data_IF_917510512185
#
_entry.id   IF_917510512185
#
_cell.length_a   1.000
_cell.length_b   1.000
_cell.length_c   1.000
_cell.angle_alpha   90.00
_cell.angle_beta   90.00
_cell.angle_gamma   90.00
#
_symmetry.space_group_name_H-M   'P 1'
#
loop_
_entity.id
_entity.type
_entity.pdbx_description
1 polymer ?
#
# COMPACT_ATOMS: atom_id res chain seq x y z
N UNK A 1 30.25 24.30 -24.31
CA UNK A 1 28.61 23.66 -23.84
C UNK A 1 28.72 22.31 -23.07
N UNK A 2 28.35 22.81 -21.72
CA UNK A 2 28.51 21.30 -21.12
C UNK A 2 27.21 20.75 -20.81
N UNK A 3 26.86 19.72 -21.55
CA UNK A 3 25.91 19.44 -21.47
C UNK A 3 25.29 18.34 -19.95
N UNK A 4 23.86 18.36 -19.39
CA UNK A 4 23.79 17.98 -18.24
C UNK A 4 24.01 16.62 -17.98
N UNK A 5 24.53 16.10 -16.86
CA UNK A 5 24.69 14.62 -16.71
C UNK A 5 23.34 13.85 -17.54
N UNK A 6 22.30 13.98 -17.02
CA UNK A 6 20.85 13.64 -17.61
C UNK A 6 20.60 13.40 -18.86
N UNK A 7 21.10 14.54 -19.61
CA UNK A 7 20.95 14.76 -21.37
C UNK A 7 21.69 13.96 -21.67
N UNK A 8 22.98 12.98 -20.90
CA UNK A 8 24.13 12.46 -21.53
C UNK A 8 23.87 10.94 -21.54
N UNK A 9 23.01 10.67 -20.15
CA UNK A 9 22.64 9.30 -19.98
C UNK A 9 21.35 9.12 -21.29
N UNK A 10 20.95 9.82 -21.56
CA UNK A 10 19.52 9.51 -22.58
C UNK A 10 19.61 9.53 -23.90
N UNK A 11 20.93 10.46 -24.42
CA UNK A 11 21.07 10.31 -25.77
C UNK A 11 22.73 10.87 -25.77
N UNK A 12 23.54 9.16 -25.75
CA UNK A 12 24.58 9.89 -25.98
C UNK A 12 25.09 9.75 -27.52
N UNK A 13 26.01 10.70 -27.80
CA UNK A 13 26.15 10.61 -29.51
C UNK A 13 28.18 10.62 -29.84
N UNK A 14 28.52 10.25 -28.63
CA UNK A 14 29.82 9.94 -28.67
C UNK A 14 30.71 8.62 -28.00
N UNK A 15 31.47 7.66 -28.53
CA UNK A 15 32.08 6.43 -27.33
C UNK A 15 32.39 7.14 -25.93
N UNK A 16 33.04 8.35 -25.94
CA UNK A 16 33.34 8.88 -24.68
C UNK A 16 31.77 9.07 -23.71
N UNK A 17 30.79 9.46 -24.44
CA UNK A 17 29.67 9.12 -24.04
C UNK A 17 28.80 8.08 -23.38
N UNK A 18 28.81 6.81 -24.10
CA UNK A 18 28.82 5.81 -24.09
C UNK A 18 29.08 4.97 -22.73
N UNK A 19 31.08 5.05 -22.63
CA UNK A 19 32.03 4.95 -21.90
C UNK A 19 31.18 5.32 -19.95
N UNK A 20 30.88 6.49 -20.09
CA UNK A 20 30.35 7.05 -19.23
C UNK A 20 28.84 6.32 -18.66
N UNK A 21 28.09 6.76 -19.55
CA UNK A 21 26.30 5.88 -19.44
C UNK A 21 26.93 4.07 -18.92
N UNK A 22 27.88 3.70 -19.36
CA UNK A 22 28.15 1.89 -19.04
C UNK A 22 28.61 2.52 -17.52
N UNK A 23 29.67 2.86 -17.01
CA UNK A 23 30.25 3.05 -15.92
C UNK A 23 28.61 3.45 -14.45
N UNK A 24 28.32 4.55 -15.24
CA UNK A 24 26.84 4.92 -14.29
C UNK A 24 25.90 3.05 -14.12
N UNK A 25 25.71 2.84 -15.24
CA UNK A 25 24.93 1.57 -14.84
C UNK A 25 25.65 0.58 -14.49
N UNK A 26 26.99 0.26 -14.81
CA UNK A 26 27.65 -0.44 -13.42
C UNK A 26 27.61 -0.22 -12.18
N UNK A 27 28.46 1.22 -11.47
CA UNK A 27 27.43 1.29 -10.22
C UNK A 27 26.26 1.77 -9.90
N UNK A 28 25.16 1.20 -10.50
CA UNK A 28 23.60 0.99 -10.02
C UNK A 28 23.85 -0.08 -9.81
N UNK A 29 24.16 -1.30 -11.00
CA UNK A 29 24.20 -2.81 -10.81
C UNK A 29 24.82 -3.12 -9.69
N UNK A 30 26.01 -2.47 -9.79
CA UNK A 30 26.64 -2.54 -8.34
C UNK A 30 26.26 -2.69 -6.91
N UNK A 31 25.31 -0.93 -6.80
CA UNK A 31 24.68 -1.17 -5.60
C UNK A 31 23.50 -2.08 -5.46
N UNK A 32 23.20 -2.26 -6.32
CA UNK A 32 21.48 -3.39 -5.98
C UNK A 32 22.27 -5.06 -5.82
N UNK A 33 23.48 -4.99 -6.39
CA UNK A 33 24.08 -6.42 -6.29
C UNK A 33 24.53 -6.67 -4.83
N UNK A 34 24.96 -5.25 -4.49
CA UNK A 34 25.66 -5.04 -2.94
C UNK A 34 24.66 -5.02 -1.88
N UNK A 35 23.23 -4.79 -2.16
CA UNK A 35 22.46 -4.46 -1.82
C UNK A 35 21.80 -5.93 -1.41
N UNK A 36 21.91 -7.25 -1.84
CA UNK A 36 21.34 -8.20 -1.68
C UNK A 36 22.04 -8.77 -1.04
N UNK A 37 23.72 -8.71 -0.87
CA UNK A 37 24.62 -8.89 0.44
C UNK A 37 24.34 -8.28 1.49
N UNK A 38 24.18 -7.05 1.86
CA UNK A 38 24.32 -6.21 2.85
C UNK A 38 22.72 -5.53 3.50
N UNK A 39 21.97 -6.37 4.15
CA UNK A 39 20.88 -5.73 4.64
C UNK A 39 20.62 -4.20 5.30
N UNK A 40 21.68 -3.88 5.79
CA UNK A 40 21.85 -2.21 6.41
C UNK A 40 21.87 -1.12 4.80
N UNK A 41 22.25 -1.80 3.65
CA UNK A 41 22.46 -0.91 2.13
C UNK A 41 21.55 -0.74 1.54
N UNK A 42 21.02 -2.20 1.32
CA UNK A 42 19.04 -2.37 1.18
C UNK A 42 18.39 -1.90 1.54
N UNK A 43 18.51 -1.58 3.25
CA UNK A 43 16.95 -0.40 3.76
C UNK A 43 17.26 0.97 3.23
N UNK A 44 19.04 1.27 3.63
CA UNK A 44 18.92 2.63 2.86
C UNK A 44 18.69 3.05 1.81
N UNK A 45 19.13 2.48 0.53
CA UNK A 45 18.80 2.22 -0.46
C UNK A 45 17.18 2.55 -1.01
N UNK A 46 16.47 1.38 -0.31
CA UNK A 46 15.14 1.33 -0.29
C UNK A 46 14.20 2.89 0.53
N UNK A 47 14.98 3.43 1.14
CA UNK A 47 14.75 4.75 2.20
C UNK A 47 14.60 5.82 1.05
N UNK A 48 15.56 6.02 0.85
CA UNK A 48 16.10 6.72 -0.34
C UNK A 48 15.22 6.71 -1.39
N UNK A 49 14.89 5.23 -2.34
CA UNK A 49 13.93 5.71 -3.08
C UNK A 49 12.88 5.80 -3.23
N UNK A 50 12.20 5.22 -1.50
CA UNK A 50 10.95 5.66 -1.33
C UNK A 50 10.56 7.32 -0.67
N UNK A 51 11.73 7.52 -0.28
CA UNK A 51 11.64 9.50 -0.46
C UNK A 51 11.83 10.27 -1.63
N UNK A 52 12.44 9.79 -2.58
CA UNK A 52 12.92 10.31 -3.94
C UNK A 52 11.03 10.15 -4.79
N UNK A 53 10.90 8.64 -4.48
CA UNK A 53 9.69 8.21 -5.01
C UNK A 53 8.28 9.06 -4.38
N UNK A 54 8.11 9.58 -3.28
CA UNK A 54 7.59 10.34 -2.52
C UNK A 54 7.01 11.63 -3.07
N UNK A 55 8.50 12.36 -3.18
CA UNK A 55 8.77 13.50 -3.67
C UNK A 55 7.98 13.51 -5.40
N UNK A 56 8.67 12.58 -5.85
CA UNK A 56 8.45 12.80 -7.37
C UNK A 56 6.78 12.54 -7.72
N UNK A 57 5.85 12.00 -6.59
CA UNK A 57 4.29 11.72 -6.99
C UNK A 57 3.66 13.02 -6.31
N UNK A 58 4.50 13.87 -5.33
CA UNK A 58 3.89 14.92 -4.76
C UNK A 58 3.86 16.18 -5.69
N UNK A 59 5.14 15.94 -6.78
CA UNK A 59 5.49 16.99 -7.44
C UNK A 59 4.42 16.90 -8.69
N UNK A 60 4.34 15.52 -9.07
CA UNK A 60 3.29 15.20 -10.19
C UNK A 60 1.65 15.39 -9.93
N UNK A 61 1.69 15.22 -8.91
CA UNK A 61 0.49 15.65 -8.43
C UNK A 61 -0.11 16.92 -8.76
N UNK A 62 0.74 18.01 -7.92
CA UNK A 62 1.15 19.63 -7.87
C UNK A 62 0.72 19.94 -9.19
N UNK A 63 1.51 19.01 -10.48
CA UNK A 63 1.49 19.26 -11.92
C UNK A 63 0.09 18.94 -12.44
N UNK A 64 -0.50 17.98 -11.90
CA UNK A 64 -2.09 17.58 -12.56
C UNK A 64 -2.90 18.32 -12.05
N UNK A 65 -3.17 18.95 -10.89
CA UNK A 65 -3.95 19.78 -9.94
C UNK A 65 -3.49 21.16 -10.78
N UNK A 66 -2.67 21.48 -11.22
CA UNK A 66 -2.72 23.16 -11.76
C UNK A 66 -2.90 23.15 -13.23
N UNK A 67 -2.68 22.31 -14.13
CA UNK A 67 -3.64 21.65 -15.30
C UNK A 67 -5.01 21.37 -15.08
N UNK A 68 -5.74 20.98 -14.37
CA UNK A 68 -7.15 20.88 -13.75
C UNK A 68 -7.46 22.08 -13.59
N UNK A 69 -6.79 23.45 -12.92
CA UNK A 69 -7.29 24.69 -12.63
C UNK A 69 -7.13 25.47 -13.74
N UNK A 70 -6.58 25.50 -14.96
CA UNK A 70 -6.41 26.12 -15.81
C UNK A 70 -7.32 25.77 -16.97
N UNK A 71 -8.16 24.72 -16.87
CA UNK A 71 -9.32 24.43 -17.85
C UNK A 71 -10.28 24.87 -17.41
N UNK A 72 -11.03 25.91 -16.27
CA UNK A 72 -12.38 26.22 -15.38
C UNK A 72 -12.42 27.52 -16.10
N UNK A 73 -13.33 27.81 -17.28
CA UNK A 73 -13.04 29.37 -17.28
C UNK A 73 -14.40 29.89 -15.93
N UNK A 74 -13.95 31.07 -15.87
CA UNK A 74 -14.57 31.93 -14.19
C UNK A 74 -15.94 32.05 -14.99
N UNK A 75 -17.00 31.19 -14.39
CA UNK A 75 -18.07 32.29 -14.34
C UNK A 75 -18.70 32.38 -12.67
N UNK A 76 -18.86 33.72 -12.44
CA UNK A 76 -19.18 33.99 -11.20
C UNK A 76 -21.00 34.05 -11.01
N UNK A 77 -21.31 32.75 -9.99
CA UNK A 77 -22.82 33.33 -9.64
C UNK A 77 -22.49 33.41 -8.16
N UNK A 78 -23.07 34.49 -7.86
CA UNK A 78 -23.39 34.89 -6.59
C UNK A 78 -24.48 34.19 -5.94
N UNK A 79 -24.33 33.42 -4.87
CA UNK A 79 -25.89 32.55 -4.40
C UNK A 79 -25.09 33.24 -3.10
N UNK A 80 -26.35 34.16 -1.91
CA UNK A 80 -26.03 34.28 -0.75
C UNK A 80 -26.98 33.40 -0.16
N UNK A 81 -26.73 32.76 0.66
CA UNK A 81 -26.98 32.08 2.16
C UNK A 81 -26.08 32.47 3.44
N UNK A 82 -26.04 33.02 3.94
CA UNK A 82 -27.01 33.71 5.13
C UNK A 82 -26.31 33.06 6.19
N UNK A 83 -25.13 33.60 6.79
CA UNK A 83 -24.40 33.82 8.65
C UNK A 83 -25.22 34.43 9.78
N UNK A 84 -26.02 34.27 10.45
CA UNK A 84 -26.15 34.91 11.83
C UNK A 84 -25.89 34.14 12.46
N UNK A 85 -24.55 34.45 12.89
CA UNK A 85 -23.77 34.73 14.74
C UNK A 85 -24.32 34.17 15.39
N UNK A 86 -23.27 32.97 15.81
CA UNK A 86 -22.93 33.35 17.46
C UNK A 86 -21.55 33.70 18.14
N UNK A 87 -20.74 34.41 18.51
CA UNK A 87 -19.63 34.72 18.96
C UNK A 87 -18.88 33.75 19.96
N UNK A 88 -17.66 33.70 19.65
CA UNK A 88 -16.51 33.45 20.97
C UNK A 88 -16.92 32.62 22.25
N UNK A 89 -16.14 31.79 22.34
CA UNK A 89 -14.81 31.47 23.03
C UNK A 89 -14.27 30.98 22.81
N UNK A 90 -12.75 31.34 22.68
CA UNK A 90 -11.09 30.61 22.23
C UNK A 90 -11.25 29.57 23.11
N UNK A 91 -10.71 28.60 22.46
CA UNK A 91 -8.90 27.98 22.50
C UNK A 91 -8.54 27.30 21.75
N UNK A 92 -7.16 27.02 21.51
CA UNK A 92 -6.44 26.89 20.45
C UNK A 92 -5.84 25.31 20.80
N UNK A 93 -6.34 24.74 19.74
CA UNK A 93 -5.80 23.36 20.06
C UNK A 93 -5.19 23.14 18.74
N UNK A 94 -3.59 22.94 18.38
CA UNK A 94 -2.83 22.08 17.69
C UNK A 94 -3.71 20.85 17.47
N UNK A 95 -3.65 20.27 16.36
CA UNK A 95 -3.47 18.46 16.46
C UNK A 95 -3.33 18.02 14.96
N UNK A 96 -1.89 18.48 14.86
CA UNK A 96 -1.31 17.31 13.65
C UNK A 96 -1.15 16.11 15.05
N UNK A 97 -2.06 14.96 14.80
CA UNK A 97 -2.15 14.11 15.23
C UNK A 97 -0.96 13.11 14.54
N UNK A 98 0.47 13.30 15.06
CA UNK A 98 1.09 11.98 14.43
C UNK A 98 0.86 10.57 14.66
N UNK A 99 0.42 9.99 13.57
CA UNK A 99 -0.07 8.30 14.03
C UNK A 99 1.08 7.35 14.77
N UNK A 100 0.48 7.11 15.63
CA UNK A 100 1.36 6.37 16.58
C UNK A 100 0.73 5.04 16.43
N UNK A 101 1.66 3.92 16.55
CA UNK A 101 1.32 3.10 16.01
C UNK A 101 0.67 2.26 17.10
N UNK A 102 -0.76 2.15 16.76
CA UNK A 102 -1.87 1.02 17.92
C UNK A 102 -1.34 -0.30 17.61
N UNK A 103 -0.95 -0.85 18.76
CA UNK A 103 -0.83 -2.54 18.83
C UNK A 103 -2.37 -3.29 18.48
N UNK A 104 -2.52 -3.84 17.91
CA UNK A 104 -3.96 -5.20 18.16
C UNK A 104 -4.99 -3.99 17.28
N UNK A 105 -4.80 -4.22 16.22
CA UNK A 105 -5.99 -4.18 15.12
C UNK A 105 -6.16 -5.70 14.73
N UNK A 106 -7.39 -6.07 15.36
CA UNK A 106 -8.10 -7.30 14.54
C UNK A 106 -8.22 -7.54 13.88
N UNK A 107 -8.31 -9.02 13.42
CA UNK A 107 -8.79 -9.13 12.04
C UNK A 107 -9.86 -8.78 11.15
N UNK A 108 -10.86 -8.55 12.23
CA UNK A 108 -12.51 -7.94 11.94
C UNK A 108 -12.58 -6.53 11.73
N UNK A 109 -11.47 -6.03 11.55
CA UNK A 109 -11.60 -4.62 11.45
C UNK A 109 -10.89 -4.15 10.25
N UNK A 110 -10.27 -4.90 9.50
CA UNK A 110 -9.49 -5.21 8.40
C UNK A 110 -10.51 -5.88 7.23
N UNK A 111 -11.82 -6.97 7.80
CA UNK A 111 -12.78 -7.46 7.36
C UNK A 111 -14.16 -6.62 6.78
N UNK A 112 -13.93 -5.55 7.61
CA UNK A 112 -14.87 -4.67 7.39
C UNK A 112 -15.14 -3.37 6.76
N UNK A 113 -13.06 -2.80 7.01
CA UNK A 113 -12.71 -1.80 5.98
C UNK A 113 -12.56 -2.97 4.60
N UNK A 114 -12.69 -4.29 4.25
CA UNK A 114 -12.49 -3.92 2.69
C UNK A 114 -13.86 -4.59 2.44
N UNK A 115 -15.11 -4.66 3.36
CA UNK A 115 -16.40 -4.77 2.69
C UNK A 115 -17.02 -3.37 2.55
N UNK A 116 -16.57 -2.18 3.45
CA UNK A 116 -17.13 -0.65 3.54
C UNK A 116 -16.45 0.02 1.97
N UNK A 117 -14.76 -0.81 1.65
CA UNK A 117 -14.06 -0.39 0.47
C UNK A 117 -15.15 -1.25 -0.98
N UNK A 118 -14.98 -2.17 -0.44
CA UNK A 118 -16.32 -3.58 -1.60
C UNK A 118 -17.49 -2.75 -2.57
N UNK A 119 -18.45 -1.71 -0.99
CA UNK A 119 -19.81 -1.56 -1.45
C UNK A 119 -19.62 0.11 -2.10
N UNK A 120 -18.36 0.62 -1.94
CA UNK A 120 -17.85 2.08 -2.38
C UNK A 120 -17.61 2.06 -3.89
N UNK A 121 -16.88 0.80 -4.20
CA UNK A 121 -16.56 0.53 -5.15
C UNK A 121 -18.17 0.25 -6.18
N UNK A 122 -18.61 -0.80 -5.90
CA UNK A 122 -19.72 -1.02 -6.54
C UNK A 122 -20.85 -0.20 -7.12
N UNK A 123 -21.10 1.00 -5.98
CA UNK A 123 -21.78 1.63 -5.91
C UNK A 123 -20.83 2.98 -7.21
N UNK A 124 -19.95 2.57 -7.16
CA UNK A 124 -19.18 3.56 -8.28
C UNK A 124 -19.33 2.65 -9.39
N UNK A 125 -19.11 1.80 -9.62
CA UNK A 125 -19.70 1.15 -10.57
C UNK A 125 -20.63 1.29 -11.61
N UNK A 126 -22.03 1.23 -10.68
CA UNK A 126 -23.62 1.33 -10.88
C UNK A 126 -23.77 3.01 -11.34
N UNK A 127 -22.73 3.91 -10.83
CA UNK A 127 -22.51 5.55 -11.08
C UNK A 127 -22.09 5.52 -12.94
N UNK A 128 -21.10 4.55 -12.84
CA UNK A 128 -20.49 4.62 -14.19
C UNK A 128 -21.01 3.90 -15.29
N UNK A 129 -21.87 3.07 -14.73
CA UNK A 129 -22.98 2.48 -15.71
C UNK A 129 -23.86 3.46 -16.27
N UNK A 130 -24.09 4.16 -15.65
CA UNK A 130 -25.72 5.16 -15.65
C UNK A 130 -25.07 6.46 -16.64
N UNK A 131 -23.82 6.60 -16.63
CA UNK A 131 -22.81 7.71 -16.92
C UNK A 131 -23.07 7.28 -18.40
N UNK A 132 -22.35 6.07 -18.88
CA UNK A 132 -21.98 5.45 -20.05
C UNK A 132 -23.45 5.48 -20.75
N UNK A 133 -24.49 5.09 -20.05
CA UNK A 133 -25.88 5.15 -20.84
C UNK A 133 -26.67 6.53 -21.30
N UNK A 134 -26.30 7.58 -20.41
CA UNK A 134 -26.54 9.30 -20.51
C UNK A 134 -25.79 9.53 -21.62
N UNK A 135 -24.31 8.88 -22.17
CA UNK A 135 -23.33 9.19 -23.11
C UNK A 135 -23.92 8.83 -24.08
N UNK A 136 -24.95 7.97 -24.35
CA UNK A 136 -24.82 6.92 -25.73
C UNK A 136 -26.21 7.84 -25.79
N UNK A 137 -27.19 8.02 -25.14
CA UNK A 137 -28.53 9.19 -25.07
C UNK A 137 -28.11 10.22 -25.84
N UNK A 138 -26.75 11.08 -25.35
CA UNK A 138 -26.50 12.10 -25.87
C UNK A 138 -25.85 12.51 -26.85
N UNK A 139 -25.43 10.79 -27.61
CA UNK A 139 -24.77 10.74 -29.32
C UNK A 139 -25.85 10.66 -29.72
N UNK A 140 -26.71 9.87 -29.70
CA UNK A 140 -27.87 9.67 -30.31
C UNK A 140 -29.00 11.19 -30.67
N UNK A 141 -28.93 11.77 -29.51
CA UNK A 141 -29.61 13.37 -29.49
C UNK A 141 -29.00 14.15 -30.79
N UNK A 142 -27.23 14.57 -30.36
CA UNK A 142 -26.55 14.68 -31.42
C UNK A 142 -26.36 14.16 -32.68
N UNK A 143 -26.80 12.69 -32.93
CA UNK A 143 -26.38 12.39 -34.39
C UNK A 143 -28.24 12.48 -34.94
N UNK A 144 -29.19 12.99 -34.45
CA UNK A 144 -30.33 13.48 -34.75
C UNK A 144 -30.42 15.06 -34.87
N UNK A 145 -29.89 15.56 -34.11
CA UNK A 145 -29.33 17.07 -34.27
C UNK A 145 -28.94 17.59 -35.68
N UNK A 146 -27.28 16.53 -35.94
CA UNK A 146 -26.62 16.90 -36.58
C UNK A 146 -26.85 16.69 -38.00
N UNK A 147 -27.04 17.88 -39.17
CA UNK A 147 -27.17 17.65 -40.29
C UNK A 147 -25.83 16.19 -41.03
N UNK A 148 -25.94 15.31 -40.60
CA UNK A 148 -25.01 14.42 -40.99
C UNK A 148 -25.46 13.46 -41.90
N UNK A 149 -24.55 12.50 -42.71
CA UNK A 149 -25.05 11.65 -43.95
C UNK A 149 -25.51 10.01 -43.07
N UNK A 150 -25.78 9.14 -43.53
CA UNK A 150 -26.29 8.15 -42.80
C UNK A 150 -25.24 7.33 -42.74
N UNK A 151 -24.28 7.39 -43.42
CA UNK A 151 -23.14 6.84 -43.87
C UNK A 151 -21.90 7.24 -42.72
N UNK A 152 -21.63 8.32 -42.97
CA UNK A 152 -20.93 9.12 -41.55
C UNK A 152 -21.62 8.82 -39.80
N UNK A 153 -22.84 8.89 -39.99
CA UNK A 153 -23.53 7.91 -38.71
C UNK A 153 -23.20 6.61 -38.34
N UNK A 154 -23.24 5.80 -39.21
CA UNK A 154 -22.91 4.47 -38.99
C UNK A 154 -21.44 4.09 -38.45
N UNK A 155 -20.68 5.36 -39.24
CA UNK A 155 -18.93 4.96 -39.14
C UNK A 155 -18.86 5.66 -37.78
N UNK A 156 -19.02 6.71 -36.96
CA UNK A 156 -19.35 7.22 -36.08
C UNK A 156 -20.01 6.30 -35.16
N UNK A 157 -20.87 5.44 -34.96
CA UNK A 157 -21.39 4.43 -34.01
C UNK A 157 -20.55 3.23 -34.06
N UNK A 158 -19.86 2.97 -35.26
CA UNK A 158 -19.27 1.39 -35.22
C UNK A 158 -17.71 2.10 -33.87
N UNK A 159 -17.26 3.55 -34.57
CA UNK A 159 -15.96 3.94 -33.56
C UNK A 159 -16.27 4.64 -32.17
N UNK A 160 -17.47 4.20 -32.03
CA UNK A 160 -17.84 4.33 -30.61
C UNK A 160 -17.96 3.15 -30.22
N UNK A 161 -18.13 2.20 -30.71
CA UNK A 161 -18.67 0.80 -30.13
C UNK A 161 -17.12 -0.13 -30.04
N UNK A 162 -16.18 0.82 -30.26
CA UNK A 162 -14.50 0.04 -30.68
C UNK A 162 -14.35 0.88 -29.61
N UNK A 163 -14.71 1.61 -29.34
CA UNK A 163 -14.04 2.84 -27.73
C UNK A 163 -14.23 2.41 -27.09
N UNK A 164 -15.85 1.88 -26.68
CA UNK A 164 -16.54 1.53 -25.56
C UNK A 164 -16.00 0.28 -25.08
N UNK A 165 -15.78 -0.72 -25.94
CA UNK A 165 -14.78 -2.13 -25.85
C UNK A 165 -13.60 -2.16 -25.61
N UNK A 166 -12.79 -1.00 -25.63
CA UNK A 166 -11.51 -0.59 -25.32
C UNK A 166 -11.55 -0.07 -23.55
N UNK A 167 -12.36 0.76 -23.66
CA UNK A 167 -12.81 1.47 -22.24
C UNK A 167 -12.90 0.12 -21.12
N UNK A 168 -13.87 -0.58 -21.50
CA UNK A 168 -14.36 -1.51 -20.66
C UNK A 168 -13.02 -2.78 -20.50
N UNK A 169 -12.16 -2.89 -21.64
CA UNK A 169 -11.03 -3.69 -21.24
C UNK A 169 -10.14 -3.23 -20.31
N UNK A 170 -9.92 -1.53 -20.53
CA UNK A 170 -9.05 -1.10 -19.61
C UNK A 170 -9.65 -1.26 -18.54
N UNK A 171 -11.10 -0.79 -17.80
CA UNK A 171 -11.63 -1.04 -16.28
C UNK A 171 -10.67 -2.37 -16.17
N UNK A 172 -11.30 -3.29 -16.43
CA UNK A 172 -10.91 -4.89 -16.08
C UNK A 172 -9.72 -4.76 -15.79
N UNK A 173 -8.71 -4.60 -16.42
CA UNK A 173 -7.44 -4.84 -16.01
C UNK A 173 -6.76 -3.78 -15.01
N UNK A 174 -7.70 -2.45 -14.61
CA UNK A 174 -7.70 -1.59 -13.79
C UNK A 174 -7.84 -2.35 -12.82
N UNK A 175 -9.14 -2.88 -12.22
CA UNK A 175 -9.50 -3.93 -11.44
C UNK A 175 -8.99 -5.09 -11.12
N UNK A 176 -7.84 -6.14 -12.09
CA UNK A 176 -7.80 -6.87 -11.95
C UNK A 176 -5.74 -6.30 -11.31
N UNK A 177 -5.54 -4.80 -11.55
CA UNK A 177 -4.25 -4.77 -10.88
C UNK A 177 -4.89 -4.39 -9.76
N UNK A 178 -5.73 -3.39 -9.52
CA UNK A 178 -6.00 -3.05 -8.13
C UNK A 178 -5.96 -3.96 -7.19
N UNK A 179 -7.13 -5.63 -7.65
CA UNK A 179 -6.69 -6.74 -6.58
C UNK A 179 -5.61 -6.80 -6.38
N UNK A 180 -4.22 -7.24 -7.10
CA UNK A 180 -3.14 -7.52 -7.32
C UNK A 180 -2.53 -6.71 -6.03
N UNK A 181 -2.62 -5.29 -6.41
CA UNK A 181 -1.94 -4.08 -5.61
C UNK A 181 -2.78 -4.67 -4.00
N UNK A 182 -3.33 -4.83 -4.18
CA UNK A 182 -4.28 -5.07 -2.45
C UNK A 182 -4.02 -6.26 -1.94
N UNK A 183 -3.61 -7.11 -2.38
CA UNK A 183 -2.89 -8.54 -2.54
C UNK A 183 -1.95 -8.32 -1.71
N UNK A 184 -0.98 -8.11 -2.73
CA UNK A 184 0.68 -7.78 -2.28
C UNK A 184 1.00 -6.72 -0.88
N UNK A 185 -0.07 -6.18 -1.02
CA UNK A 185 -0.46 -5.45 0.34
C UNK A 185 -0.62 -5.86 1.61
N UNK A 186 -1.16 -6.54 1.34
CA UNK A 186 -1.11 -8.08 2.48
C UNK A 186 -0.33 -8.79 2.94
N UNK A 187 0.22 -9.54 1.79
CA UNK A 187 1.66 -10.51 1.78
C UNK A 187 2.25 -9.66 2.39
N UNK A 188 2.66 -8.13 2.24
CA UNK A 188 3.42 -7.54 2.72
C UNK A 188 3.33 -7.39 4.32
N UNK A 189 2.17 -7.30 4.31
CA UNK A 189 1.47 -6.91 5.56
C UNK A 189 2.16 -7.81 6.72
N UNK A 190 1.95 -9.16 6.05
CA UNK A 190 1.94 -10.22 6.86
C UNK A 190 3.98 -10.98 6.89
N UNK A 191 4.39 -10.25 6.07
CA UNK A 191 5.90 -10.15 6.30
C UNK A 191 6.38 -9.19 7.49
N UNK A 192 5.58 -8.51 7.54
CA UNK A 192 5.73 -7.26 9.01
C UNK A 192 4.80 -7.57 9.96
N UNK A 193 3.55 -8.45 10.19
CA UNK A 193 3.13 -9.17 11.50
C UNK A 193 4.39 -10.03 12.26
N UNK A 194 4.88 -9.34 13.21
CA UNK A 194 5.50 -10.44 14.02
C UNK A 194 4.68 -11.54 14.79
N UNK A 195 4.60 -12.38 13.88
CA UNK A 195 3.52 -14.09 14.86
C UNK A 195 4.48 -13.79 16.33
N UNK A 196 3.34 -13.25 17.21
CA UNK A 196 3.89 -13.62 18.52
C UNK A 196 4.30 -15.12 18.77
N UNK A 197 5.81 -15.05 19.33
CA UNK A 197 6.26 -16.76 19.05
C UNK A 197 5.68 -17.71 20.49
N UNK A 198 4.81 -16.68 20.89
CA UNK A 198 4.18 -17.42 22.73
C UNK A 198 2.92 -17.73 22.06
N UNK A 199 2.45 -17.93 21.29
CA UNK A 199 1.28 -18.72 20.32
C UNK A 199 1.54 -19.75 20.12
N UNK A 200 2.74 -20.57 18.77
CA UNK A 200 2.89 -21.64 18.71
C UNK A 200 3.39 -22.53 20.03
N UNK A 201 4.42 -21.89 20.88
CA UNK A 201 4.65 -22.33 21.96
C UNK A 201 3.25 -22.78 22.98
N UNK A 202 2.59 -21.93 22.88
CA UNK A 202 1.54 -22.43 24.28
C UNK A 202 0.57 -23.20 23.72
N UNK A 203 0.47 -23.82 22.26
CA UNK A 203 0.06 -24.54 21.36
C UNK A 203 0.31 -25.64 21.59
N UNK A 204 2.00 -25.51 21.76
CA UNK A 204 2.56 -27.00 21.93
C UNK A 204 2.37 -27.53 23.22
N UNK A 205 2.57 -26.53 24.52
CA UNK A 205 2.80 -27.10 25.51
C UNK A 205 1.06 -27.73 26.24
N UNK A 206 1.37 -28.68 26.64
CA UNK A 206 0.38 -29.21 27.23
C UNK A 206 -0.31 -28.63 28.65
N UNK A 207 -0.93 -27.29 28.45
CA UNK A 207 -1.45 -26.19 29.58
C UNK A 207 -2.64 -27.49 30.63
N UNK A 208 -3.01 -28.42 30.47
CA UNK A 208 -4.04 -28.87 31.14
C UNK A 208 -3.30 -30.03 32.13
N UNK A 209 -2.23 -30.44 32.05
CA UNK A 209 -1.28 -31.30 32.61
C UNK A 209 -0.84 -30.54 34.39
N UNK A 210 -0.36 -28.83 33.35
CA UNK A 210 0.35 -28.13 35.09
C UNK A 210 -0.37 -28.03 36.05
N UNK A 211 -0.34 -28.68 37.22
CA UNK A 211 -1.38 -28.22 38.69
C UNK A 211 -0.79 -27.17 38.75
N UNK A 212 0.84 -27.21 38.56
CA UNK A 212 1.51 -25.59 39.49
C UNK A 212 1.87 -24.96 38.23
N UNK A 213 1.57 -23.94 37.69
CA UNK A 213 1.87 -23.19 36.94
C UNK A 213 3.52 -22.13 37.04
N UNK A 214 4.19 -22.91 37.91
CA UNK A 214 5.72 -23.04 38.44
C UNK A 214 6.88 -22.70 37.29
N UNK A 215 7.74 -21.61 37.37
CA UNK A 215 8.85 -21.34 36.20
C UNK A 215 9.29 -23.05 35.68
N UNK A 216 9.59 -23.92 37.19
CA UNK A 216 10.39 -25.00 37.01
C UNK A 216 9.44 -25.93 35.91
N UNK A 217 7.91 -26.28 36.51
CA UNK A 217 6.92 -27.07 35.63
C UNK A 217 7.25 -26.86 34.13
N UNK A 218 6.86 -25.40 34.05
CA UNK A 218 7.14 -24.74 32.66
C UNK A 218 8.39 -24.97 31.77
N UNK A 219 9.39 -24.83 32.23
CA UNK A 219 10.97 -25.65 31.98
C UNK A 219 11.25 -27.46 31.31
N UNK A 220 10.88 -27.85 32.28
CA UNK A 220 10.44 -29.00 32.06
C UNK A 220 9.40 -29.55 30.63
N UNK A 221 8.22 -28.80 30.19
CA UNK A 221 7.75 -28.89 29.26
C UNK A 221 8.30 -28.06 28.05
N UNK A 222 8.94 -27.18 28.30
CA UNK A 222 9.65 -26.47 27.56
C UNK A 222 10.86 -27.64 26.58
N UNK A 223 11.27 -27.79 27.10
CA UNK A 223 12.66 -29.02 26.87
C UNK A 223 11.79 -30.47 26.25
N UNK A 224 10.90 -30.86 26.74
CA UNK A 224 10.11 -31.74 25.83
C UNK A 224 9.67 -31.22 24.65
N UNK A 225 9.43 -30.48 24.50
CA UNK A 225 8.93 -29.84 22.63
C UNK A 225 9.77 -29.05 22.13
N UNK A 226 11.11 -28.91 22.65
CA UNK A 226 12.03 -28.27 22.30
C UNK A 226 12.54 -28.79 20.48
N UNK A 227 12.45 -30.18 20.66
CA UNK A 227 12.50 -30.91 19.77
C UNK A 227 11.69 -30.64 18.51
N UNK A 228 10.73 -30.50 18.73
CA UNK A 228 9.31 -30.38 17.61
C UNK A 228 8.73 -28.86 17.70
N UNK A 229 9.67 -27.68 17.72
CA UNK A 229 9.76 -26.39 18.00
C UNK A 229 10.33 -25.93 16.15
N UNK A 230 9.82 -25.46 15.58
CA UNK A 230 10.25 -24.65 14.51
C UNK A 230 11.65 -24.05 14.81
N UNK A 231 12.67 -24.05 13.79
CA UNK A 231 14.05 -23.15 14.01
C UNK A 231 14.15 -22.04 14.27
N UNK A 232 13.16 -21.36 13.43
CA UNK A 232 12.62 -19.89 13.41
C UNK A 232 12.01 -19.62 14.67
N UNK A 233 10.82 -20.05 15.49
CA UNK A 233 10.30 -19.97 16.56
C UNK A 233 11.61 -20.01 18.14
N UNK A 234 12.45 -21.07 17.81
CA UNK A 234 13.93 -21.13 18.75
C UNK A 234 14.72 -19.64 18.64
N UNK A 235 15.03 -19.66 17.54
CA UNK A 235 16.08 -18.55 17.30
C UNK A 235 15.33 -17.10 17.98
N UNK A 236 14.17 -17.09 17.41
CA UNK A 236 13.37 -15.49 17.54
C UNK A 236 13.32 -15.41 19.26
N UNK A 237 12.99 -16.86 19.99
CA UNK A 237 12.36 -16.64 21.68
C UNK A 237 13.92 -15.97 21.66
N UNK A 238 14.73 -16.90 21.56
CA UNK A 238 16.91 -16.37 22.21
C UNK A 238 16.81 -15.01 21.70
N UNK A 239 16.69 -14.63 20.90
CA UNK A 239 16.70 -13.34 20.33
C UNK A 239 16.17 -12.08 21.07
N UNK A 240 14.82 -12.62 21.70
CA UNK A 240 14.46 -11.60 22.27
C UNK A 240 14.07 -11.96 23.51
N UNK A 241 15.23 -13.11 24.36
CA UNK A 241 15.74 -12.88 25.73
C UNK A 241 14.54 -13.07 26.41
N UNK A 242 13.42 -14.64 25.79
CA UNK A 242 12.42 -15.38 26.17
C UNK A 242 12.69 -16.49 26.84
N UNK A 243 14.38 -17.03 25.96
CA UNK A 243 14.71 -18.18 26.60
C UNK A 243 16.60 -18.20 26.55
N UNK A 244 17.10 -18.66 27.78
CA UNK A 244 18.59 -18.75 28.03
C UNK A 244 19.19 -19.70 27.24
N UNK A 245 20.34 -19.54 26.81
CA UNK A 245 21.31 -19.91 26.54
C UNK A 245 21.20 -21.85 26.42
N UNK A 246 20.53 -22.26 27.99
CA UNK A 246 20.33 -23.40 28.06
C UNK A 246 18.41 -24.17 27.56
N UNK A 247 17.77 -23.06 26.99
CA UNK A 247 16.38 -22.63 26.81
C UNK A 247 15.59 -22.95 27.90
N UNK A 248 16.24 -22.40 29.16
CA UNK A 248 14.95 -22.42 30.01
C UNK A 248 14.26 -20.66 30.06
N UNK A 249 13.24 -20.52 30.25
CA UNK A 249 12.30 -19.53 30.48
C UNK A 249 13.09 -18.49 31.31
N UNK A 250 13.53 -17.21 31.05
CA UNK A 250 13.94 -16.10 31.61
C UNK A 250 12.49 -15.71 32.42
N UNK A 251 12.94 -14.51 33.24
CA UNK A 251 11.24 -13.85 33.76
C UNK A 251 10.79 -13.14 32.95
N UNK A 252 11.54 -12.67 31.67
CA UNK A 252 10.73 -12.19 30.66
C UNK A 252 9.51 -13.30 30.09
N UNK A 253 10.61 -14.18 29.25
CA UNK A 253 9.89 -15.50 28.96
C UNK A 253 8.12 -16.40 29.59
N UNK A 254 8.67 -16.49 30.87
CA UNK A 254 7.52 -16.75 32.19
C UNK A 254 6.18 -15.92 32.07
N UNK A 255 7.00 -14.36 32.00
CA UNK A 255 5.68 -13.36 32.12
C UNK A 255 5.03 -13.63 30.76
N UNK A 256 5.69 -13.82 30.09
CA UNK A 256 4.80 -13.59 28.50
C UNK A 256 3.83 -14.73 28.19
N UNK A 257 4.06 -16.39 28.76
CA UNK A 257 3.42 -17.23 28.57
C UNK A 257 2.93 -16.82 29.96
N UNK A 258 3.00 -16.46 30.70
CA UNK A 258 1.53 -16.83 31.65
C UNK A 258 0.40 -15.70 31.40
N UNK A 259 0.39 -14.55 30.41
CA UNK A 259 -0.43 -14.03 29.90
C UNK A 259 -0.75 -14.15 29.09
N UNK A 260 -0.68 -15.87 28.27
CA UNK A 260 -1.60 -16.58 27.34
C UNK A 260 -2.18 -17.72 28.07
N UNK A 261 -1.99 -18.18 29.23
CA UNK A 261 -1.87 -19.62 29.86
C UNK A 261 -3.17 -19.13 31.08
N UNK A 262 -3.40 -18.04 31.02
CA UNK A 262 -4.13 -17.38 31.98
C UNK A 262 -5.36 -16.56 31.39
#
# INVERSE_FOLDING_TARGET
MNKSLGQLMLKPASFKEWIICLIGWLIVIGIVVSSVYFEKVYRAAVLLFLSGFSYFVIQKLNFLIREQKQDKPLKNEEEKVGYTNIDKKEEAVSNTKIFTPAEDVKQADLDSATLIFNSKVKEKEEELEKIDLDRTQLLEDLFSKADLDELEKETYRKKIKEKDAEQKTILDEMVNAKTKIQQAFLDTKNIFVKEDPMKPLIAAINTEVMEDYSIQAMNEQLNRIKGSLDIDVITFLESENYVDDQFKLTRTGYKALLKYIK
#
